data_IF_548562898035
#
_entry.id   IF_548562898035
#
_cell.length_a   1.000
_cell.length_b   1.000
_cell.length_c   1.000
_cell.angle_alpha   90.00
_cell.angle_beta   90.00
_cell.angle_gamma   90.00
#
_symmetry.space_group_name_H-M   'P 1'
#
loop_
_entity.id
_entity.type
_entity.pdbx_description
1 polymer ?
#
# COMPACT_ATOMS: atom_id res chain seq x y z
N UNK A 1 12.41 19.47 -17.16
CA UNK A 1 11.44 18.71 -16.31
C UNK A 1 9.72 18.45 -16.84
N UNK A 2 9.54 17.15 -17.11
CA UNK A 2 8.28 16.92 -17.77
C UNK A 2 7.55 16.57 -16.47
N UNK A 3 6.40 17.34 -16.35
CA UNK A 3 5.72 17.42 -14.98
C UNK A 3 5.33 15.63 -15.09
N UNK A 4 4.94 15.55 -16.37
CA UNK A 4 4.31 14.36 -16.76
C UNK A 4 5.13 12.44 -15.88
N UNK A 5 5.82 13.23 -16.05
CA UNK A 5 6.67 12.02 -15.47
C UNK A 5 7.16 11.65 -13.99
N UNK A 6 6.97 12.86 -13.14
CA UNK A 6 6.57 12.88 -11.88
C UNK A 6 5.47 11.78 -11.30
N UNK A 7 4.32 11.88 -12.06
CA UNK A 7 2.91 12.01 -11.56
C UNK A 7 3.22 10.74 -11.69
N UNK A 8 3.97 10.09 -12.68
CA UNK A 8 3.86 8.59 -12.47
C UNK A 8 4.77 7.65 -11.86
N UNK A 9 5.82 8.36 -11.15
CA UNK A 9 6.25 7.60 -10.19
C UNK A 9 5.50 7.94 -8.79
N UNK A 10 4.61 8.23 -8.54
CA UNK A 10 4.30 8.87 -6.93
C UNK A 10 2.63 8.55 -7.01
N UNK A 11 2.22 7.98 -5.96
CA UNK A 11 0.76 7.68 -5.79
C UNK A 11 -0.08 8.34 -6.26
N UNK A 12 -1.62 8.02 -7.05
CA UNK A 12 -2.47 8.97 -6.75
C UNK A 12 -3.06 9.47 -4.99
N UNK A 13 -2.89 10.65 -5.54
CA UNK A 13 -2.96 11.30 -3.78
C UNK A 13 -2.03 12.07 -3.03
N UNK A 14 -1.20 11.71 -3.78
CA UNK A 14 0.71 12.23 -2.77
C UNK A 14 -0.05 13.29 -2.43
N UNK A 15 0.75 14.16 -1.94
CA UNK A 15 0.86 15.89 -1.79
C UNK A 15 2.17 15.82 -1.03
N UNK A 16 2.66 16.42 -2.13
CA UNK A 16 4.01 16.71 -2.10
C UNK A 16 4.12 18.46 -1.18
N UNK A 17 5.13 18.36 -0.38
CA UNK A 17 4.95 19.70 0.56
C UNK A 17 6.08 20.18 0.14
N UNK A 18 6.04 21.69 -0.13
CA UNK A 18 7.47 22.15 -0.64
C UNK A 18 8.53 22.06 0.59
N UNK A 19 9.17 21.48 -0.28
CA UNK A 19 11.30 21.36 0.26
C UNK A 19 11.55 22.31 0.29
N UNK A 20 11.61 22.64 1.46
CA UNK A 20 13.02 24.06 1.40
C UNK A 20 13.89 23.41 1.60
N UNK A 21 15.14 23.91 0.74
CA UNK A 21 16.08 22.74 0.52
C UNK A 21 17.37 23.93 1.49
N UNK A 22 17.48 23.04 3.22
CA UNK A 22 18.39 23.88 3.47
C UNK A 22 19.23 23.02 3.18
N UNK A 23 20.26 24.03 2.90
CA UNK A 23 21.53 23.64 2.76
C UNK A 23 22.78 23.37 3.41
N UNK A 24 22.32 23.69 5.11
CA UNK A 24 22.83 22.88 5.86
C UNK A 24 22.71 20.85 6.22
N UNK A 25 21.50 20.61 5.83
CA UNK A 25 21.33 19.61 5.75
C UNK A 25 21.95 18.03 4.46
N UNK A 26 21.88 17.22 4.44
CA UNK A 26 22.51 16.39 3.74
C UNK A 26 21.09 15.88 2.76
N UNK A 27 21.28 15.49 1.49
CA UNK A 27 20.33 15.27 0.60
C UNK A 27 19.87 13.53 1.01
N UNK A 28 20.51 12.72 1.75
CA UNK A 28 19.96 11.91 2.35
C UNK A 28 18.58 12.23 3.73
N UNK A 29 18.70 13.13 4.23
CA UNK A 29 17.78 13.45 5.43
C UNK A 29 16.44 13.58 4.30
N UNK A 30 15.97 14.38 3.28
CA UNK A 30 15.16 14.80 2.26
C UNK A 30 14.88 13.40 1.86
N UNK A 31 15.51 12.76 1.42
CA UNK A 31 14.89 11.05 1.03
C UNK A 31 14.50 10.55 1.55
N UNK A 32 15.07 10.55 2.91
CA UNK A 32 14.23 9.26 3.91
C UNK A 32 13.19 10.03 4.35
N UNK A 33 12.72 11.56 4.53
CA UNK A 33 11.69 12.48 4.57
C UNK A 33 10.71 11.38 3.70
N UNK A 34 11.14 11.93 2.44
CA UNK A 34 10.25 11.62 1.27
C UNK A 34 10.01 9.74 0.90
N UNK A 35 10.91 9.33 1.29
CA UNK A 35 10.27 7.99 1.47
C UNK A 35 9.53 7.10 2.56
N UNK A 36 9.42 7.89 3.58
CA UNK A 36 8.61 7.39 4.54
C UNK A 36 7.42 8.09 4.15
N UNK A 37 7.18 9.64 3.76
CA UNK A 37 5.83 9.68 3.34
C UNK A 37 4.73 9.03 2.23
N UNK A 38 6.54 8.78 1.07
CA UNK A 38 5.65 7.94 0.19
C UNK A 38 4.95 6.45 0.47
N UNK A 39 5.55 5.72 1.88
CA UNK A 39 5.47 4.68 2.33
C UNK A 39 3.73 5.15 3.13
N UNK A 40 3.82 5.99 3.39
CA UNK A 40 2.36 6.34 4.44
C UNK A 40 0.95 6.46 3.18
N UNK A 41 1.40 7.31 2.46
CA UNK A 41 0.66 7.83 1.54
C UNK A 41 -0.05 6.03 0.66
N UNK A 42 0.52 5.10 0.86
CA UNK A 42 0.34 4.08 0.42
C UNK A 42 -0.11 3.08 0.92
N UNK A 43 -0.25 3.48 2.29
CA UNK A 43 -0.93 2.70 3.28
C UNK A 43 -0.44 1.74 4.19
N UNK A 44 1.09 2.49 4.54
CA UNK A 44 2.08 1.01 5.29
C UNK A 44 1.88 0.77 6.63
N UNK A 45 1.25 2.14 7.26
CA UNK A 45 0.81 2.17 8.75
C UNK A 45 -0.46 0.81 8.69
N UNK A 46 -0.64 0.63 7.92
CA UNK A 46 -2.39 -0.25 8.11
C UNK A 46 -1.82 -1.82 7.73
N UNK A 47 -0.87 -1.74 6.54
CA UNK A 47 -0.61 -3.21 6.13
C UNK A 47 0.32 -3.28 6.42
N UNK A 48 1.83 -2.76 6.49
CA UNK A 48 3.20 -3.35 7.21
C UNK A 48 4.00 -2.63 8.42
N UNK A 49 2.52 -2.20 9.99
CA UNK A 49 2.94 -1.43 10.28
C UNK A 49 4.11 -1.73 11.12
N UNK A 50 4.56 -2.78 11.54
CA UNK A 50 5.64 -3.09 11.90
C UNK A 50 7.63 -1.77 11.57
N UNK A 51 7.30 -2.76 10.33
CA UNK A 51 7.96 -1.76 9.52
C UNK A 51 8.19 -0.28 9.34
N UNK A 52 6.69 0.04 9.49
CA UNK A 52 6.40 1.67 8.85
C UNK A 52 7.07 1.85 10.12
N UNK A 53 6.18 1.61 11.89
CA UNK A 53 6.85 2.31 12.94
C UNK A 53 8.34 1.96 13.04
N UNK A 54 9.29 1.21 12.43
CA UNK A 54 10.75 1.20 12.66
C UNK A 54 10.94 2.26 12.10
N UNK A 55 11.13 2.66 10.52
CA UNK A 55 11.06 3.63 9.78
C UNK A 55 10.88 5.00 10.32
N UNK A 56 9.98 5.66 11.49
CA UNK A 56 9.04 6.45 11.79
C UNK A 56 10.47 6.68 12.74
N UNK A 57 10.63 5.62 13.42
CA UNK A 57 12.14 5.79 15.23
C UNK A 57 12.94 5.88 14.38
N UNK A 58 13.26 5.60 13.02
CA UNK A 58 14.98 5.54 12.82
C UNK A 58 14.32 7.40 12.51
N UNK A 59 13.56 7.92 11.31
CA UNK A 59 13.41 9.21 10.89
C UNK A 59 13.28 9.88 12.33
N UNK A 60 12.74 9.74 13.28
CA UNK A 60 13.11 10.41 14.44
C UNK A 60 14.46 10.50 15.14
N UNK A 61 15.22 9.87 15.01
CA UNK A 61 16.68 9.83 15.12
C UNK A 61 17.86 10.78 14.52
N UNK A 62 16.96 10.87 12.77
CA UNK A 62 17.66 11.89 11.93
C UNK A 62 17.04 12.71 12.46
N UNK A 63 16.13 13.13 12.79
CA UNK A 63 15.56 14.72 13.03
C UNK A 63 16.25 15.18 14.30
N UNK A 64 16.55 13.83 15.43
CA UNK A 64 17.48 14.49 16.55
C UNK A 64 19.17 15.10 16.21
N UNK A 65 19.36 14.28 15.05
CA UNK A 65 20.87 14.64 14.56
C UNK A 65 20.75 16.40 13.62
N UNK A 66 19.71 16.59 13.06
CA UNK A 66 19.33 17.67 12.07
C UNK A 66 19.55 18.99 13.24
N UNK A 67 19.12 18.88 14.39
CA UNK A 67 18.75 19.26 15.40
C UNK A 67 19.93 19.88 16.22
N UNK A 68 20.73 18.99 16.28
CA UNK A 68 22.18 19.03 17.39
C UNK A 68 23.20 18.88 16.49
N UNK A 69 24.26 20.59 17.08
CA UNK A 69 25.18 21.23 16.35
C UNK A 69 26.56 20.25 16.40
N UNK A 70 26.64 19.36 17.11
CA UNK A 70 28.07 18.32 17.64
C UNK A 70 27.27 17.25 16.78
N UNK A 71 26.30 17.14 16.08
CA UNK A 71 25.86 15.83 15.26
C UNK A 71 26.64 14.86 14.33
N UNK A 72 27.58 14.03 14.26
CA UNK A 72 28.09 13.13 13.25
C UNK A 72 27.32 13.84 11.61
N UNK A 73 27.68 13.93 11.20
CA UNK A 73 27.08 14.10 9.68
C UNK A 73 26.99 12.71 8.85
N UNK A 74 28.38 11.94 9.30
CA UNK A 74 28.22 10.88 8.61
C UNK A 74 27.38 9.75 9.39
N UNK A 75 27.04 9.80 10.82
CA UNK A 75 26.04 8.77 11.53
C UNK A 75 24.57 9.17 11.16
N UNK A 76 24.55 10.63 10.80
CA UNK A 76 23.00 11.11 10.48
C UNK A 76 22.96 10.19 8.71
N UNK A 77 23.92 10.57 8.13
CA UNK A 77 23.74 10.03 6.60
C UNK A 77 23.53 8.12 6.68
N UNK A 78 23.89 7.86 7.63
CA UNK A 78 23.87 6.33 7.97
C UNK A 78 22.36 6.23 7.90
N UNK A 79 21.65 6.64 8.89
CA UNK A 79 20.25 6.72 9.79
C UNK A 79 19.54 6.89 8.95
N UNK A 80 19.54 7.75 8.28
CA UNK A 80 18.94 8.44 6.95
C UNK A 80 18.50 7.11 5.68
N UNK A 81 19.64 6.87 5.45
CA UNK A 81 19.83 5.96 4.44
C UNK A 81 19.30 4.63 5.42
N UNK A 82 18.71 4.13 6.14
CA UNK A 82 18.60 3.29 6.97
C UNK A 82 17.07 3.35 6.68
N UNK A 83 16.68 4.76 6.81
CA UNK A 83 14.90 5.20 6.96
C UNK A 83 14.76 4.56 5.73
N UNK A 84 15.24 5.01 4.58
CA UNK A 84 14.88 4.65 2.88
C UNK A 84 14.34 3.83 2.89
N UNK A 85 15.69 2.48 2.99
CA UNK A 85 15.51 1.06 2.93
C UNK A 85 14.61 0.40 3.99
N UNK A 86 14.31 1.09 5.42
CA UNK A 86 13.15 0.08 5.96
C UNK A 86 11.37 0.69 5.20
N UNK A 87 11.53 2.10 4.77
CA UNK A 87 10.38 2.49 4.15
C UNK A 87 10.18 2.10 3.14
N UNK A 88 11.06 1.54 2.34
CA UNK A 88 10.89 0.64 0.78
C UNK A 88 10.56 -0.51 1.41
N UNK A 89 10.89 -1.22 2.05
CA UNK A 89 10.37 -2.52 2.40
C UNK A 89 8.88 -2.62 3.12
N UNK A 90 8.78 -1.71 3.80
CA UNK A 90 7.09 -1.27 4.72
C UNK A 90 6.18 -1.03 2.94
N UNK A 91 6.55 -0.63 2.33
CA UNK A 91 5.95 -0.52 0.72
C UNK A 91 6.09 -1.41 0.06
N UNK A 92 7.15 -2.13 -0.04
CA UNK A 92 7.16 -3.50 -0.79
C UNK A 92 5.59 -4.73 0.06
N UNK A 93 5.75 -5.00 1.20
CA UNK A 93 4.95 -5.06 2.03
C UNK A 93 3.45 -5.26 1.71
N UNK A 94 3.71 -3.68 1.82
CA UNK A 94 1.94 -3.41 1.82
C UNK A 94 1.47 -3.16 0.07
N UNK A 95 2.13 -2.91 -0.87
CA UNK A 95 1.74 -3.43 -2.17
C UNK A 95 1.52 -4.68 -2.13
N UNK A 96 2.43 -5.78 -1.77
CA UNK A 96 1.94 -7.12 -1.73
C UNK A 96 0.45 -7.57 -1.33
N UNK A 97 0.54 -7.14 -0.24
CA UNK A 97 -1.01 -7.18 0.81
C UNK A 97 -1.99 -6.75 0.10
N UNK A 98 -1.67 -5.56 -0.81
CA UNK A 98 -3.28 -4.63 -1.09
C UNK A 98 -3.45 -5.86 -2.43
N UNK A 99 -2.68 -6.34 -2.74
CA UNK A 99 -2.30 -6.89 -4.02
C UNK A 99 -2.90 -8.81 -4.00
N UNK A 100 -2.72 -9.34 -2.47
CA UNK A 100 -3.29 -9.96 -2.40
C UNK A 100 -4.76 -10.13 -1.81
N UNK A 101 -5.45 -8.99 -1.37
CA UNK A 101 -6.38 -8.89 -1.02
C UNK A 101 -7.56 -8.76 -1.51
N UNK A 102 -6.75 -7.70 -2.67
CA UNK A 102 -7.86 -7.28 -4.47
C UNK A 102 -7.48 -8.73 -4.82
N UNK A 103 -6.77 -10.32 -5.18
CA UNK A 103 -6.54 -10.95 -5.53
C UNK A 103 -7.89 -11.88 -4.56
N UNK A 104 -8.28 -11.85 -3.63
CA UNK A 104 -8.89 -12.69 -2.52
C UNK A 104 -10.44 -12.26 -2.81
N UNK A 105 -10.54 -11.04 -2.53
CA UNK A 105 -12.12 -10.08 -2.85
C UNK A 105 -12.42 -10.86 -4.87
N UNK A 106 -11.61 -10.91 -5.52
CA UNK A 106 -11.89 -11.41 -6.93
C UNK A 106 -12.38 -12.43 -7.04
N UNK A 107 -11.41 -13.42 -6.06
CA UNK A 107 -11.99 -15.14 -5.97
C UNK A 107 -13.24 -15.31 -5.42
N UNK A 108 -13.35 -14.90 -4.07
CA UNK A 108 -14.48 -14.53 -3.42
C UNK A 108 -16.09 -13.98 -4.03
N UNK A 109 -15.99 -12.78 -5.21
CA UNK A 109 -16.77 -12.52 -5.47
C UNK A 109 -17.18 -13.60 -6.80
N UNK A 110 -16.00 -14.33 -7.72
CA UNK A 110 -16.41 -15.50 -8.79
C UNK A 110 -16.86 -16.18 -7.85
N UNK A 111 -16.65 -16.81 -6.76
CA UNK A 111 -17.19 -17.67 -5.64
C UNK A 111 -18.66 -17.48 -5.74
N UNK A 112 -18.81 -16.31 -5.36
CA UNK A 112 -20.55 -16.12 -4.78
C UNK A 112 -21.41 -16.11 -6.40
N UNK A 113 -20.79 -15.76 -7.38
CA UNK A 113 -20.86 -15.50 -9.07
C UNK A 113 -21.69 -17.30 -9.41
N UNK A 114 -20.63 -17.60 -8.84
CA UNK A 114 -20.87 -19.23 -9.53
C UNK A 114 -21.51 -20.03 -8.76
N UNK A 115 -21.99 -19.46 -7.78
CA UNK A 115 -23.07 -20.30 -6.57
C UNK A 115 -24.13 -20.15 -6.89
N UNK A 116 -24.74 -18.62 -7.60
CA UNK A 116 -25.81 -18.10 -7.63
C UNK A 116 -26.09 -18.37 -9.02
N UNK A 117 -25.32 -18.74 -10.15
CA UNK A 117 -25.68 -19.36 -11.27
C UNK A 117 -26.09 -20.90 -11.28
N UNK A 118 -25.36 -21.59 -10.34
CA UNK A 118 -25.69 -23.08 -9.97
C UNK A 118 -27.02 -23.18 -9.28
N UNK A 119 -27.24 -22.48 -8.29
CA UNK A 119 -28.45 -21.85 -7.25
C UNK A 119 -29.69 -21.78 -9.06
N UNK A 120 -29.35 -20.70 -9.65
CA UNK A 120 -30.65 -20.64 -10.08
C UNK A 120 -30.75 -21.24 -11.45
N UNK A 121 -29.96 -22.05 -11.66
CA UNK A 121 -29.91 -23.09 -12.88
C UNK A 121 -30.60 -25.19 -11.96
N UNK A 122 -30.47 -24.95 -10.70
CA UNK A 122 -31.01 -26.15 -10.13
C UNK A 122 -32.49 -25.92 -9.92
N UNK A 123 -32.68 -24.42 -9.74
CA UNK A 123 -34.29 -23.57 -9.69
C UNK A 123 -35.60 -23.89 -10.62
N UNK A 124 -34.12 -23.62 -11.83
CA UNK A 124 -35.28 -23.81 -13.05
C UNK A 124 -35.06 -25.18 -13.49
N UNK A 125 -34.36 -26.04 -13.34
CA UNK A 125 -34.76 -27.66 -13.38
C UNK A 125 -35.62 -27.77 -12.32
N UNK A 126 -35.71 -27.57 -10.98
CA UNK A 126 -36.68 -28.00 -10.45
C UNK A 126 -37.84 -27.81 -10.84
N UNK A 127 -38.03 -26.12 -11.37
CA UNK A 127 -39.51 -25.80 -11.71
C UNK A 127 -39.69 -26.32 -13.04
N UNK A 128 -39.25 -26.92 -14.08
CA UNK A 128 -39.50 -27.74 -15.40
C UNK A 128 -39.66 -28.91 -14.88
N UNK A 129 -38.89 -29.94 -13.80
CA UNK A 129 -39.37 -31.29 -13.61
C UNK A 129 -40.82 -30.94 -12.97
N UNK A 130 -41.14 -30.37 -12.24
CA UNK A 130 -42.58 -29.92 -11.52
C UNK A 130 -43.26 -30.01 -12.49
N UNK A 131 -43.17 -28.51 -13.99
CA UNK A 131 -44.20 -28.60 -14.85
C UNK A 131 -44.75 -29.59 -15.25
N UNK A 132 -42.97 -31.01 -15.63
CA UNK A 132 -43.36 -31.95 -16.71
C UNK A 132 -44.18 -33.27 -15.88
N UNK A 133 -44.22 -33.17 -14.27
CA UNK A 133 -44.87 -33.96 -13.73
C UNK A 133 -46.58 -33.71 -13.36
N UNK A 134 -46.64 -32.49 -13.73
CA UNK A 134 -48.25 -31.75 -13.20
C UNK A 134 -48.72 -32.20 -15.14
N UNK A 135 -47.89 -32.04 -15.95
CA UNK A 135 -48.77 -32.35 -17.36
C UNK A 135 -48.94 -33.82 -17.14
N UNK A 136 -48.04 -34.73 -16.53
CA UNK A 136 -48.51 -36.30 -16.12
C UNK A 136 -49.59 -36.49 -15.38
N UNK A 137 -49.94 -36.02 -14.62
CA UNK A 137 -51.15 -36.21 -13.77
C UNK A 137 -52.55 -35.30 -14.42
N UNK A 138 -52.14 -34.83 -15.61
CA UNK A 138 -53.76 -34.01 -15.99
C UNK A 138 -54.35 -35.11 -17.11
#
# INVERSE_FOLDING_TARGET
>A
MNLWNVAAIFPIGYKFDPVVLNTNLPLEFFEARNALRIAESEGAEQYAGDSYQHAVRLMDKVDRFATDKHADRKAMIAVAREVVQTAEDARAITVKKIDQERLDNERQAAAKAQTQIQAEADEATRQKNQAQSDRVRA
#
